data_IF_617893555605
#
_entry.id   IF_617893555605
#
_cell.length_a   1.000
_cell.length_b   1.000
_cell.length_c   1.000
_cell.angle_alpha   90.00
_cell.angle_beta   90.00
_cell.angle_gamma   90.00
#
_symmetry.space_group_name_H-M   'P 1'
#
loop_
_entity.id
_entity.type
_entity.pdbx_description
1 polymer ?
#
# COMPACT_ATOMS: atom_id res chain seq x y z
N UNK A 1 4.63 7.72 9.20
CA UNK A 1 3.49 6.76 8.53
C UNK A 1 4.56 6.36 7.41
N UNK A 2 4.94 5.45 6.97
CA UNK A 2 5.63 5.04 5.66
C UNK A 2 4.94 5.06 4.62
N UNK A 3 3.51 5.40 4.94
CA UNK A 3 2.62 4.62 3.46
C UNK A 3 1.59 6.00 3.19
N UNK A 4 1.33 7.56 3.61
CA UNK A 4 0.52 8.16 3.81
C UNK A 4 -0.20 8.61 2.34
N UNK A 5 1.35 8.64 1.73
CA UNK A 5 0.61 9.12 -0.10
C UNK A 5 -0.04 8.24 -0.72
N UNK A 6 0.10 7.02 -0.15
CA UNK A 6 -0.80 5.48 -0.82
C UNK A 6 -2.13 5.72 -0.27
N UNK A 7 -2.04 5.86 1.27
CA UNK A 7 -3.73 6.19 1.62
C UNK A 7 -4.15 7.55 0.88
N UNK A 8 -3.34 8.74 0.82
CA UNK A 8 -4.08 10.26 0.57
C UNK A 8 -4.63 9.31 -1.15
N UNK A 9 -3.95 8.64 -1.95
CA UNK A 9 -4.36 8.78 -3.19
C UNK A 9 -5.33 7.26 -3.57
N UNK A 10 -5.62 6.32 -2.79
CA UNK A 10 -6.94 5.64 -2.60
C UNK A 10 -7.88 6.43 -2.19
N UNK A 11 -7.50 7.08 -1.29
CA UNK A 11 -8.80 8.04 -0.47
C UNK A 11 -8.97 9.27 -1.39
N UNK A 12 -8.44 9.87 -2.03
CA UNK A 12 -9.11 10.18 -3.17
C UNK A 12 -9.92 9.66 -4.34
N UNK A 13 -9.04 8.59 -4.72
CA UNK A 13 -9.88 7.75 -5.41
C UNK A 13 -11.66 7.16 -5.23
N UNK A 14 -11.02 6.82 -3.86
CA UNK A 14 -12.74 6.56 -3.33
C UNK A 14 -13.28 7.43 -3.44
N UNK A 15 -13.21 8.24 -3.52
CA UNK A 15 -14.06 10.06 -3.72
C UNK A 15 -14.43 10.05 -5.02
N UNK A 16 -13.83 10.13 -5.23
CA UNK A 16 -14.30 10.67 -7.38
C UNK A 16 -15.22 9.53 -7.55
N UNK A 17 -15.27 7.95 -7.16
CA UNK A 17 -15.65 6.71 -7.18
C UNK A 17 -17.33 6.71 -7.01
N UNK A 18 -17.38 6.96 -5.55
CA UNK A 18 -18.04 7.54 -4.29
C UNK A 18 -19.29 8.60 -5.04
N UNK A 19 -18.64 9.74 -5.97
CA UNK A 19 -19.27 10.97 -6.34
C UNK A 19 -18.52 11.94 -5.36
N UNK A 20 -18.77 13.21 -6.30
CA UNK A 20 -18.36 14.45 -5.30
C UNK A 20 -19.55 14.94 -4.75
N UNK A 21 -20.64 13.92 -4.61
CA UNK A 21 -22.26 14.17 -3.05
C UNK A 21 -21.89 13.77 -1.83
N UNK A 22 -20.89 12.56 -1.52
CA UNK A 22 -20.80 12.24 -0.40
C UNK A 22 -19.77 13.22 0.35
N UNK A 23 -20.31 14.12 1.58
CA UNK A 23 -19.27 14.34 2.22
C UNK A 23 -17.90 13.92 3.21
N UNK A 24 -18.41 12.88 3.27
CA UNK A 24 -17.66 11.68 4.37
C UNK A 24 -16.46 11.49 3.67
N UNK A 25 -15.57 12.85 3.33
CA UNK A 25 -14.38 12.80 3.00
C UNK A 25 -13.49 12.02 4.32
N UNK A 26 -13.53 12.10 5.72
CA UNK A 26 -13.07 11.10 6.80
C UNK A 26 -13.44 9.84 6.35
N UNK A 27 -14.51 9.18 6.18
CA UNK A 27 -14.55 7.97 5.55
C UNK A 27 -13.98 7.87 4.84
N UNK A 28 -13.57 8.10 3.75
CA UNK A 28 -12.95 8.08 2.51
C UNK A 28 -11.46 7.55 3.27
N UNK A 29 -11.07 8.65 3.72
CA UNK A 29 -9.62 8.62 4.52
C UNK A 29 -9.60 6.79 5.57
N UNK A 30 -10.55 6.68 6.15
CA UNK A 30 -10.65 5.32 7.29
C UNK A 30 -10.60 4.47 6.23
N UNK A 31 -11.54 4.14 5.33
CA UNK A 31 -11.66 3.01 3.90
C UNK A 31 -10.00 3.04 2.74
N UNK A 32 -9.72 4.42 3.27
CA UNK A 32 -7.79 3.59 2.23
C UNK A 32 -7.32 3.40 2.78
N UNK A 33 -7.54 3.73 4.45
CA UNK A 33 -6.15 2.89 5.03
C UNK A 33 -6.50 1.73 5.51
N UNK A 34 -8.05 1.27 5.34
CA UNK A 34 -7.50 -0.30 5.82
C UNK A 34 -7.62 -0.64 4.42
N UNK A 35 -7.74 -0.50 3.20
CA UNK A 35 -7.74 -0.96 2.19
C UNK A 35 -6.19 -1.56 1.92
N UNK A 36 -4.75 -0.17 2.20
CA UNK A 36 -3.88 -0.49 2.12
C UNK A 36 -2.82 -0.98 3.02
N UNK A 37 -3.37 -1.27 4.08
CA UNK A 37 -3.42 -2.34 5.23
C UNK A 37 -3.47 -4.00 4.39
N UNK A 38 -4.52 -3.91 4.30
CA UNK A 38 -4.89 -5.11 4.18
C UNK A 38 -4.25 -6.05 2.48
N UNK A 39 -3.77 -4.64 1.30
CA UNK A 39 -2.95 -5.16 0.55
C UNK A 39 -1.33 -5.02 1.16
N UNK A 40 -0.81 -4.25 1.83
CA UNK A 40 0.46 -4.83 2.47
C UNK A 40 0.52 -5.86 3.53
N UNK A 41 -0.46 -6.24 4.53
CA UNK A 41 -0.39 -7.38 4.76
C UNK A 41 -0.34 -8.55 3.75
N UNK A 42 -1.44 -8.94 2.54
CA UNK A 42 -0.97 -9.45 1.87
C UNK A 42 0.28 -9.63 1.05
N UNK A 43 0.89 -8.73 0.86
CA UNK A 43 1.83 -8.87 -0.18
C UNK A 43 3.06 -9.04 1.21
N UNK A 44 3.16 -8.88 2.21
CA UNK A 44 4.00 -9.91 3.63
C UNK A 44 3.74 -11.01 3.63
N UNK A 45 2.21 -11.33 3.67
CA UNK A 45 1.83 -12.86 3.85
C UNK A 45 2.45 -13.87 2.25
N UNK A 46 2.45 -13.38 1.13
CA UNK A 46 3.39 -13.88 0.12
C UNK A 46 4.40 -13.52 -0.15
N UNK A 47 5.17 -13.48 0.88
CA UNK A 47 6.63 -13.20 1.23
C UNK A 47 6.99 -11.81 0.02
N UNK A 48 6.26 -11.51 -0.58
CA UNK A 48 6.50 -10.68 -1.76
C UNK A 48 7.52 -9.64 -2.25
N UNK A 49 6.79 -8.47 -0.99
CA UNK A 49 7.93 -7.30 -0.49
C UNK A 49 9.36 -7.81 -0.05
N UNK A 50 9.55 -8.98 0.49
CA UNK A 50 11.27 -9.73 0.24
C UNK A 50 11.50 -9.95 -1.10
N UNK A 51 11.67 -9.39 -2.23
CA UNK A 51 13.69 -9.62 -3.19
C UNK A 51 13.77 -8.30 -3.50
N UNK A 52 14.81 -7.43 -3.28
CA UNK A 52 15.71 -7.09 -3.52
C UNK A 52 16.60 -8.01 -4.21
N UNK A 53 16.87 -8.26 -5.83
CA UNK A 53 17.27 -8.62 -6.12
C UNK A 53 19.00 -9.24 -6.19
N UNK A 54 19.62 -7.54 -5.90
CA UNK A 54 20.71 -7.47 -5.81
C UNK A 54 21.60 -8.14 -4.52
N UNK A 55 20.72 -7.89 -3.42
CA UNK A 55 21.76 -8.90 -2.38
C UNK A 55 21.83 -10.37 -2.59
N UNK A 56 21.20 -11.23 -3.77
CA UNK A 56 21.55 -12.43 -4.05
C UNK A 56 23.16 -12.93 -4.94
N UNK A 57 23.29 -11.57 -5.30
CA UNK A 57 24.39 -11.82 -6.09
C UNK A 57 25.64 -11.80 -5.48
N UNK A 58 25.50 -11.23 -4.47
CA UNK A 58 27.21 -10.87 -3.49
C UNK A 58 27.26 -11.78 -2.64
N UNK A 59 26.39 -12.78 -2.19
CA UNK A 59 26.65 -13.97 -1.04
C UNK A 59 27.24 -15.46 -2.16
N UNK A 60 27.54 -15.32 -3.77
CA UNK A 60 28.20 -16.57 -4.19
C UNK A 60 29.37 -16.63 -4.53
N UNK A 61 30.21 -15.25 -4.31
CA UNK A 61 31.24 -15.18 -4.83
C UNK A 61 32.46 -15.34 -3.65
N UNK A 62 32.18 -16.18 -2.45
CA UNK A 62 33.18 -16.08 -1.43
C UNK A 62 33.58 -17.73 -1.12
N UNK A 63 33.46 -18.77 -2.32
CA UNK A 63 33.85 -20.02 -1.63
C UNK A 63 34.62 -20.47 -2.99
#
# INVERSE_FOLDING_TARGET
>A
MENREIVEKVALKIWEITGKTDDRTDQNWKDAEEIVNMVIQHLKDKDLLKKDPLKRKYRRRLT
#
